data_IF_136653088850
#
_entry.id   IF_136653088850
#
_cell.length_a   1.000
_cell.length_b   1.000
_cell.length_c   1.000
_cell.angle_alpha   90.00
_cell.angle_beta   90.00
_cell.angle_gamma   90.00
#
_symmetry.space_group_name_H-M   'P 1'
#
loop_
_entity.id
_entity.type
_entity.pdbx_description
1 polymer ?
#
# COMPACT_ATOMS: atom_id res chain seq x y z
N UNK A 1 23.29 -12.01 -1.53
CA UNK A 1 22.49 -10.74 -0.28
C UNK A 1 23.40 -10.37 1.13
N UNK A 2 23.79 -9.35 1.75
CA UNK A 2 24.61 -9.43 2.68
C UNK A 2 23.80 -8.09 3.71
N UNK A 3 24.08 -8.77 4.93
CA UNK A 3 23.67 -8.22 5.89
C UNK A 3 23.73 -7.03 6.82
N UNK A 4 23.06 -5.88 6.57
CA UNK A 4 23.66 -4.55 6.66
C UNK A 4 24.40 -4.45 8.35
N UNK A 5 25.40 -3.48 8.13
CA UNK A 5 26.41 -3.33 9.85
C UNK A 5 25.57 -2.89 10.65
N UNK A 6 24.56 -2.32 10.49
CA UNK A 6 23.88 -1.64 11.63
C UNK A 6 23.03 -3.03 11.96
N UNK A 7 22.59 -3.53 11.67
CA UNK A 7 21.35 -5.33 11.40
C UNK A 7 22.61 -5.89 12.04
N UNK A 8 23.78 -6.05 12.19
CA UNK A 8 25.34 -6.70 12.41
C UNK A 8 25.31 -6.49 13.86
N UNK A 9 25.42 -5.57 13.79
CA UNK A 9 25.81 -4.83 15.37
C UNK A 9 24.69 -4.51 15.91
N UNK A 10 23.35 -4.58 15.40
CA UNK A 10 22.16 -5.02 16.44
C UNK A 10 21.77 -6.74 16.99
N UNK A 11 22.40 -7.37 16.37
CA UNK A 11 22.42 -8.87 16.63
C UNK A 11 23.10 -9.53 17.21
N UNK A 12 24.27 -8.64 17.66
CA UNK A 12 25.30 -8.65 18.46
C UNK A 12 25.09 -8.29 19.69
N UNK A 13 24.53 -7.05 19.53
CA UNK A 13 24.15 -6.39 21.02
C UNK A 13 22.78 -7.42 22.06
N UNK A 14 22.18 -7.50 20.65
CA UNK A 14 20.67 -8.79 21.19
C UNK A 14 21.94 -9.54 22.23
N UNK A 15 22.64 -10.64 21.10
CA UNK A 15 23.30 -11.59 21.77
C UNK A 15 23.82 -11.54 23.20
N UNK A 16 24.30 -10.43 23.11
CA UNK A 16 24.97 -9.78 24.34
C UNK A 16 24.00 -9.84 25.59
N UNK A 17 22.87 -9.82 25.21
CA UNK A 17 21.72 -9.53 26.44
C UNK A 17 21.88 -11.09 27.45
N UNK A 18 22.15 -12.50 26.57
CA UNK A 18 21.85 -13.73 27.63
C UNK A 18 20.77 -14.08 27.96
N UNK A 19 19.83 -13.26 27.14
CA UNK A 19 18.12 -13.70 27.62
C UNK A 19 17.82 -15.18 27.37
N UNK A 20 17.39 -15.71 28.53
CA UNK A 20 16.52 -17.43 28.38
C UNK A 20 16.05 -17.56 26.86
N UNK A 21 15.70 -18.80 26.25
CA UNK A 21 14.98 -19.08 25.22
C UNK A 21 13.73 -18.78 25.66
N UNK A 22 12.90 -18.11 24.86
CA UNK A 22 11.38 -17.75 25.29
C UNK A 22 10.78 -19.12 25.21
N UNK A 23 10.91 -20.15 24.60
CA UNK A 23 10.25 -21.06 24.45
C UNK A 23 10.81 -22.47 25.61
N UNK A 24 11.41 -21.88 26.33
CA UNK A 24 11.65 -22.54 27.94
C UNK A 24 10.63 -21.99 29.08
N UNK A 25 10.27 -20.93 28.47
CA UNK A 25 9.33 -20.17 29.43
C UNK A 25 7.71 -20.51 29.63
N UNK A 26 7.60 -19.77 30.75
CA UNK A 26 6.02 -19.40 30.40
C UNK A 26 5.58 -18.36 30.07
N UNK A 27 4.15 -18.12 29.31
CA UNK A 27 3.96 -17.16 28.56
C UNK A 27 3.77 -15.70 29.33
N UNK A 28 3.67 -15.60 30.06
CA UNK A 28 3.31 -14.56 31.42
C UNK A 28 5.44 -14.20 31.37
N UNK A 29 5.94 -14.81 31.98
CA UNK A 29 7.21 -14.75 31.74
C UNK A 29 7.99 -14.40 30.47
N UNK A 30 7.51 -14.64 29.47
CA UNK A 30 7.92 -14.87 28.32
C UNK A 30 7.67 -13.16 27.44
N UNK A 31 6.14 -12.87 27.74
CA UNK A 31 5.93 -11.84 27.62
C UNK A 31 6.28 -10.45 28.64
N UNK A 32 6.60 -10.66 30.15
CA UNK A 32 7.33 -10.08 30.81
C UNK A 32 8.83 -9.35 30.10
N UNK A 33 9.52 -10.45 30.25
CA UNK A 33 10.93 -10.34 29.43
C UNK A 33 11.14 -9.63 27.78
N UNK A 34 10.02 -9.89 27.05
CA UNK A 34 9.73 -9.40 25.47
C UNK A 34 9.61 -7.61 26.16
N UNK A 35 8.71 -7.45 27.05
CA UNK A 35 8.45 -5.98 27.21
C UNK A 35 9.75 -5.27 27.79
N UNK A 36 10.45 -5.88 28.73
CA UNK A 36 11.47 -5.68 29.50
C UNK A 36 12.67 -4.99 28.20
N UNK A 37 12.80 -5.94 27.38
CA UNK A 37 14.30 -5.93 26.76
C UNK A 37 13.29 -4.86 25.31
N UNK A 38 12.23 -5.16 24.97
CA UNK A 38 11.63 -3.98 24.36
C UNK A 38 11.88 -2.10 24.34
N UNK A 39 11.53 -2.17 26.03
CA UNK A 39 11.83 -0.56 27.09
C UNK A 39 12.94 -0.53 26.50
N UNK A 40 14.01 -1.02 26.80
CA UNK A 40 15.36 -0.82 27.56
C UNK A 40 16.60 -0.81 25.86
N UNK A 41 15.39 -1.16 24.57
CA UNK A 41 15.87 -0.54 23.47
C UNK A 41 15.45 1.03 22.84
N UNK A 42 14.42 1.16 23.60
CA UNK A 42 14.07 2.67 23.61
C UNK A 42 14.81 3.96 24.35
N UNK A 43 15.80 4.17 23.37
CA UNK A 43 16.70 5.05 24.23
C UNK A 43 16.02 6.86 24.24
N UNK A 44 15.38 7.18 22.86
CA UNK A 44 14.49 8.30 23.05
C UNK A 44 13.21 8.31 23.21
N UNK A 45 12.64 9.46 23.62
CA UNK A 45 11.40 9.85 23.81
C UNK A 45 10.72 9.31 22.87
N UNK A 46 9.29 8.83 22.87
CA UNK A 46 8.44 8.61 21.51
C UNK A 46 8.01 9.62 21.01
N UNK A 47 7.65 9.30 19.93
CA UNK A 47 7.64 10.52 18.99
C UNK A 47 6.64 11.52 19.56
N UNK A 48 6.26 12.75 18.96
CA UNK A 48 5.45 13.42 19.26
C UNK A 48 4.61 13.92 19.00
N UNK A 49 3.33 13.35 19.05
CA UNK A 49 2.01 13.56 18.29
C UNK A 49 0.47 14.38 19.29
N UNK A 50 -0.13 14.71 18.79
CA UNK A 50 -0.92 15.50 18.92
C UNK A 50 -1.85 15.32 20.03
N UNK A 51 -2.28 14.28 20.24
CA UNK A 51 -2.77 13.44 21.37
C UNK A 51 -2.45 12.16 21.45
N UNK A 52 -2.26 11.31 22.65
CA UNK A 52 -2.75 9.91 22.63
C UNK A 52 -3.97 9.71 24.06
N UNK A 53 -5.13 8.80 23.63
CA UNK A 53 -5.91 8.53 23.88
C UNK A 53 -5.99 7.47 24.58
N UNK A 54 -6.46 6.09 25.17
CA UNK A 54 -6.79 5.61 25.62
C UNK A 54 -8.31 5.06 25.73
N UNK A 55 -8.93 3.84 25.02
CA UNK A 55 -10.34 3.86 24.71
C UNK A 55 -10.53 1.94 24.92
N UNK A 56 -11.78 1.64 24.93
CA UNK A 56 -11.89 -0.08 24.62
C UNK A 56 -13.09 0.22 24.56
N UNK A 57 -13.00 -0.72 23.33
CA UNK A 57 -14.67 -1.25 22.66
C UNK A 57 -14.89 -2.75 22.98
N UNK A 58 -16.54 -3.11 23.26
CA UNK A 58 -16.64 -4.40 22.84
C UNK A 58 -16.11 -5.47 22.01
N UNK A 59 -15.60 -6.66 22.40
CA UNK A 59 -15.23 -7.75 21.82
C UNK A 59 -15.97 -8.90 22.05
N UNK A 60 -16.11 -9.81 21.93
CA UNK A 60 -16.70 -10.95 21.65
C UNK A 60 -16.94 -12.03 22.67
N UNK A 61 -15.95 -11.66 23.48
CA UNK A 61 -15.43 -12.38 24.83
C UNK A 61 -14.73 -11.18 25.98
N UNK A 62 -15.22 -9.77 25.82
CA UNK A 62 -14.56 -8.99 27.04
C UNK A 62 -14.36 -7.45 26.41
N UNK A 63 -13.91 -6.84 26.73
CA UNK A 63 -13.86 -5.37 26.36
C UNK A 63 -12.03 -5.35 26.12
N UNK A 64 -11.94 -4.86 24.55
CA UNK A 64 -10.88 -4.77 23.25
C UNK A 64 -10.19 -3.39 24.41
N UNK A 65 -8.82 -3.16 24.73
CA UNK A 65 -8.36 -2.09 25.01
C UNK A 65 -7.84 -1.47 23.25
N UNK A 66 -7.98 -0.41 23.49
CA UNK A 66 -7.43 0.56 21.94
C UNK A 66 -6.65 2.02 22.91
N UNK A 67 -5.87 1.98 21.91
CA UNK A 67 -4.87 3.32 21.95
C UNK A 67 -4.64 4.31 20.78
N UNK A 68 -5.54 5.22 20.54
CA UNK A 68 -6.01 5.88 19.58
C UNK A 68 -4.71 7.04 19.71
N UNK A 69 -3.90 7.21 18.59
CA UNK A 69 -2.87 8.27 18.01
C UNK A 69 -3.19 9.70 17.07
N UNK A 70 -3.65 11.14 17.59
CA UNK A 70 -3.35 11.52 16.93
C UNK A 70 -2.78 12.84 15.81
N UNK A 71 -2.01 12.70 14.71
CA UNK A 71 -0.89 13.65 14.82
C UNK A 71 -1.06 15.56 14.69
N UNK A 72 -0.41 16.13 14.90
CA UNK A 72 -0.53 17.63 15.05
C UNK A 72 -0.64 18.05 14.05
N UNK A 73 -0.57 19.66 14.36
CA UNK A 73 -0.39 20.73 12.87
C UNK A 73 -1.87 20.58 11.69
N UNK A 74 -2.71 19.55 11.49
CA UNK A 74 -3.22 19.41 10.46
C UNK A 74 -4.80 20.24 10.96
N UNK A 75 -5.32 21.09 9.89
CA UNK A 75 -6.77 21.62 10.02
C UNK A 75 -7.94 20.64 9.60
N UNK A 76 -7.63 19.91 9.13
CA UNK A 76 -8.55 18.44 8.80
C UNK A 76 -10.02 18.35 9.59
N UNK A 77 -10.71 18.17 8.98
CA UNK A 77 -12.28 18.00 10.14
C UNK A 77 -12.01 16.60 10.27
N UNK A 78 -11.95 15.59 9.64
CA UNK A 78 -11.63 14.47 9.38
C UNK A 78 -10.12 13.50 8.60
N UNK A 79 -9.98 12.55 9.34
CA UNK A 79 -8.40 11.56 9.48
C UNK A 79 -8.61 10.49 8.45
N UNK A 80 -7.73 10.12 7.26
CA UNK A 80 -7.42 8.93 7.27
C UNK A 80 -7.40 8.17 8.32
N UNK A 81 -7.79 7.14 8.88
CA UNK A 81 -7.30 5.92 10.18
C UNK A 81 -6.76 4.47 9.46
N UNK A 82 -5.74 4.05 10.49
CA UNK A 82 -5.16 3.29 10.18
C UNK A 82 -5.89 2.30 11.81
N UNK A 83 -6.12 1.14 11.81
CA UNK A 83 -6.43 0.35 13.10
C UNK A 83 -4.99 -0.38 12.70
N UNK A 84 -4.35 -0.93 13.84
CA UNK A 84 -3.00 -1.17 14.14
C UNK A 84 -2.85 -2.43 15.24
N UNK A 85 -2.36 -3.87 14.23
CA UNK A 85 -1.96 -4.84 15.26
C UNK A 85 -0.80 -4.92 15.12
N UNK A 86 -0.33 -5.48 16.81
CA UNK A 86 0.93 -5.54 16.88
C UNK A 86 1.28 -6.94 16.39
N UNK A 87 2.68 -7.42 16.46
CA UNK A 87 3.57 -8.56 16.01
C UNK A 87 3.98 -9.14 17.84
N UNK A 88 4.34 -10.03 17.50
CA UNK A 88 4.92 -10.75 18.26
C UNK A 88 4.60 -12.54 18.68
N UNK A 89 4.21 -13.48 17.39
CA UNK A 89 3.66 -13.99 17.21
C UNK A 89 2.37 -15.06 17.79
N UNK A 90 1.28 -13.67 17.41
CA UNK A 90 -0.03 -14.28 18.56
C UNK A 90 0.42 -14.76 20.07
N UNK A 91 1.72 -14.55 20.40
CA UNK A 91 1.72 -14.79 22.06
C UNK A 91 2.47 -13.61 22.93
N UNK A 92 3.50 -13.05 22.09
CA UNK A 92 3.55 -11.38 22.96
C UNK A 92 3.58 -10.21 22.04
N UNK A 93 4.02 -9.06 22.97
CA UNK A 93 3.37 -7.66 22.02
C UNK A 93 2.66 -7.43 23.00
N UNK A 94 2.05 -5.76 22.72
CA UNK A 94 1.22 -4.79 23.15
C UNK A 94 1.46 -3.66 22.70
N UNK A 95 0.36 -2.38 23.38
CA UNK A 95 0.39 -1.28 22.54
C UNK A 95 1.88 -0.72 23.18
N UNK A 96 2.55 -1.49 24.01
CA UNK A 96 3.80 -0.32 24.35
C UNK A 96 4.94 -0.83 23.50
N UNK A 97 4.73 -1.54 23.00
CA UNK A 97 5.87 -2.45 22.30
C UNK A 97 5.91 -1.89 20.18
N UNK A 98 4.52 -1.26 20.53
CA UNK A 98 4.37 -0.67 18.84
C UNK A 98 4.56 0.78 19.06
N UNK A 99 4.49 1.46 20.50
CA UNK A 99 3.84 2.60 20.65
C UNK A 99 4.53 3.71 19.68
N UNK A 100 6.07 3.54 19.79
CA UNK A 100 6.96 4.14 19.17
C UNK A 100 6.44 4.40 17.48
N UNK A 101 6.18 3.33 16.61
CA UNK A 101 5.46 3.04 15.98
C UNK A 101 4.85 3.48 15.39
N UNK A 102 3.80 3.57 15.77
CA UNK A 102 2.27 3.85 16.01
C UNK A 102 2.38 5.61 15.75
N UNK A 103 3.18 6.40 16.99
CA UNK A 103 3.07 7.66 16.89
C UNK A 103 3.89 8.22 15.43
N UNK A 104 4.77 7.41 15.14
CA UNK A 104 5.94 7.75 13.63
C UNK A 104 4.95 7.67 12.61
N UNK A 105 3.84 6.65 12.34
CA UNK A 105 3.09 6.54 11.13
C UNK A 105 1.76 7.83 11.41
N UNK A 106 1.57 7.60 12.80
CA UNK A 106 0.28 8.55 13.01
C UNK A 106 0.93 10.36 12.33
N UNK A 107 2.20 10.38 12.75
CA UNK A 107 2.16 11.71 12.59
C UNK A 107 3.42 11.73 11.07
N UNK A 108 3.86 11.31 10.57
CA UNK A 108 4.54 10.88 9.11
C UNK A 108 3.51 10.80 8.09
N UNK A 109 2.29 10.00 8.45
CA UNK A 109 1.20 9.73 7.33
C UNK A 109 0.56 10.45 7.62
N UNK A 110 0.41 12.02 8.13
CA UNK A 110 -0.78 12.58 8.58
C UNK A 110 -2.34 11.83 8.91
N UNK A 111 -2.56 10.44 9.43
CA UNK A 111 -3.34 9.60 9.92
C UNK A 111 -3.72 9.77 11.25
N UNK A 112 -5.55 9.41 11.68
CA UNK A 112 -5.03 8.51 12.72
C UNK A 112 -4.57 7.43 12.66
N UNK A 113 -3.71 6.54 13.94
CA UNK A 113 -3.53 5.18 14.22
C UNK A 113 -4.35 4.42 15.30
N UNK A 114 -4.75 3.82 15.42
CA UNK A 114 -5.75 3.03 16.85
C UNK A 114 -5.42 1.89 16.62
N UNK A 115 -4.27 1.14 17.64
CA UNK A 115 -4.05 0.30 18.04
C UNK A 115 -4.59 -0.73 18.63
N UNK A 116 -4.81 -1.59 18.46
CA UNK A 116 -5.65 -2.66 19.28
C UNK A 116 -4.77 -3.64 19.79
N UNK A 117 -5.17 -3.64 21.35
CA UNK A 117 -4.66 -5.17 22.44
C UNK A 117 -5.29 -6.04 22.57
N UNK A 118 -5.57 -6.80 21.36
CA UNK A 118 -6.12 -8.28 20.79
C UNK A 118 -5.74 -9.52 21.58
N UNK A 119 -6.70 -10.43 22.10
CA UNK A 119 -6.22 -11.57 23.24
C UNK A 119 -4.95 -12.27 22.41
N UNK A 120 -4.10 -13.15 23.35
CA UNK A 120 -3.29 -13.23 22.97
C UNK A 120 -3.16 -15.27 23.14
N UNK A 121 -2.51 -15.99 22.92
CA UNK A 121 -1.97 -17.38 22.97
C UNK A 121 -0.96 -17.46 23.79
N UNK A 122 -1.10 -18.14 24.35
CA UNK A 122 -1.80 -19.60 24.68
C UNK A 122 -3.54 -19.92 24.88
N UNK A 123 -3.60 -18.66 26.45
CA UNK A 123 -5.00 -18.94 26.81
C UNK A 123 -6.34 -18.57 25.81
N UNK A 124 -5.87 -17.85 24.86
CA UNK A 124 -6.93 -17.33 24.02
C UNK A 124 -6.22 -18.08 22.61
N UNK A 125 -6.37 -19.37 21.90
CA UNK A 125 -5.91 -20.15 20.62
C UNK A 125 -6.13 -19.43 20.05
N UNK A 126 -6.68 -19.32 18.52
CA UNK A 126 -6.76 -19.07 17.23
C UNK A 126 -7.96 -19.34 17.43
N UNK A 127 -9.26 -18.96 16.90
CA UNK A 127 -9.62 -17.86 16.08
C UNK A 127 -9.78 -16.67 17.12
N UNK A 128 -9.71 -16.26 18.48
CA UNK A 128 -9.81 -15.68 19.38
C UNK A 128 -9.31 -14.22 19.17
N UNK A 129 -7.61 -14.23 18.80
CA UNK A 129 -6.97 -12.84 18.50
C UNK A 129 -7.66 -12.17 17.22
N UNK A 130 -7.84 -13.48 15.91
CA UNK A 130 -8.66 -12.25 14.63
C UNK A 130 -9.95 -12.53 14.96
N UNK A 131 -11.07 -12.51 15.79
CA UNK A 131 -12.13 -12.09 16.28
C UNK A 131 -12.19 -11.02 17.03
N UNK A 132 -11.08 -10.62 17.75
CA UNK A 132 -10.85 -9.07 18.51
C UNK A 132 -10.74 -8.55 17.46
N UNK A 133 -9.49 -8.41 16.71
CA UNK A 133 -8.85 -7.74 15.71
C UNK A 133 -10.46 -7.17 14.57
N UNK A 134 -10.64 -8.17 14.25
CA UNK A 134 -12.37 -8.24 13.54
C UNK A 134 -13.15 -6.98 14.09
N UNK A 135 -13.44 -7.28 15.35
CA UNK A 135 -14.69 -6.48 16.59
C UNK A 135 -13.95 -5.21 16.24
N UNK A 136 -12.98 -5.13 16.68
CA UNK A 136 -12.23 -3.96 16.99
C UNK A 136 -12.22 -2.74 15.51
N UNK A 137 -12.08 -3.39 14.00
CA UNK A 137 -11.99 -2.92 13.15
C UNK A 137 -13.09 -2.33 12.44
N UNK A 138 -14.29 -2.84 13.44
CA UNK A 138 -16.20 -2.73 12.81
C UNK A 138 -16.46 -1.68 13.75
N UNK A 139 -16.17 -1.76 14.76
CA UNK A 139 -16.26 -0.81 15.49
C UNK A 139 -15.46 0.70 15.43
N UNK A 140 -14.38 0.47 15.34
CA UNK A 140 -13.77 1.99 14.43
C UNK A 140 -14.41 2.40 13.29
N UNK A 141 -14.83 1.20 12.58
CA UNK A 141 -15.43 1.90 11.11
C UNK A 141 -16.86 2.43 11.68
N UNK A 142 -17.71 1.86 12.81
CA UNK A 142 -18.95 2.43 13.25
C UNK A 142 -19.24 3.41 13.80
N UNK A 143 -17.88 3.79 14.83
CA UNK A 143 -17.71 5.37 15.31
C UNK A 143 -16.82 6.35 14.56
N UNK A 144 -16.54 5.61 13.28
CA UNK A 144 -15.24 6.73 12.29
C UNK A 144 -15.78 8.24 12.53
N UNK A 145 -17.02 8.83 12.54
CA UNK A 145 -17.27 10.23 12.52
C UNK A 145 -16.99 10.98 13.87
N UNK A 146 -16.82 9.86 15.55
CA UNK A 146 -16.91 10.50 16.73
C UNK A 146 -15.68 10.07 16.76
N UNK A 147 -14.85 9.17 16.25
CA UNK A 147 -13.40 9.63 16.26
C UNK A 147 -12.89 10.42 15.33
N UNK A 148 -13.11 10.73 14.47
CA UNK A 148 -12.46 12.30 14.10
C UNK A 148 -11.87 11.51 12.35
N UNK A 149 -12.56 10.02 12.18
CA UNK A 149 -12.45 9.22 10.75
C UNK A 149 -13.12 9.47 9.13
N UNK A 150 -12.42 9.97 8.45
CA UNK A 150 -12.70 9.33 7.24
C UNK A 150 -13.42 8.03 7.28
N UNK A 151 -14.18 7.60 7.47
CA UNK A 151 -15.07 6.72 6.82
C UNK A 151 -14.72 5.45 5.75
N UNK A 152 -14.48 6.63 4.68
CA UNK A 152 -13.68 5.55 3.58
C UNK A 152 -12.74 5.88 3.10
N UNK A 153 -11.41 6.43 4.41
CA UNK A 153 -10.49 5.81 4.04
C UNK A 153 -9.41 5.31 5.54
N UNK A 154 -10.76 4.15 5.82
CA UNK A 154 -10.19 2.72 6.51
C UNK A 154 -8.73 2.32 6.18
N UNK A 155 -8.16 1.61 6.82
CA UNK A 155 -6.65 1.07 6.31
C UNK A 155 -6.43 0.16 7.80
N UNK A 156 -6.08 -1.03 7.24
CA UNK A 156 -5.76 -2.20 8.69
C UNK A 156 -4.07 -2.40 8.38
N UNK A 157 -3.52 -2.66 9.39
CA UNK A 157 -1.82 -2.93 9.49
C UNK A 157 -1.89 -3.43 10.57
N UNK A 158 -0.60 -4.15 10.30
CA UNK A 158 0.43 -4.53 11.19
C UNK A 158 1.51 -5.13 11.41
N UNK A 159 2.55 -5.68 12.25
CA UNK A 159 3.50 -6.24 11.51
C UNK A 159 3.79 -7.90 12.50
N UNK A 160 4.42 -8.82 11.65
CA UNK A 160 4.49 -10.06 11.96
C UNK A 160 3.20 -10.80 11.62
N UNK A 161 3.10 -11.07 12.65
CA UNK A 161 1.40 -11.69 13.68
C UNK A 161 0.67 -10.99 13.48
N UNK A 162 0.91 -9.53 13.81
CA UNK A 162 -0.32 -8.37 13.29
C UNK A 162 -0.43 -8.26 11.81
N UNK A 163 0.48 -8.46 11.19
CA UNK A 163 0.43 -8.54 9.52
C UNK A 163 0.07 -9.41 9.12
N UNK A 164 -0.30 -10.56 9.75
CA UNK A 164 -1.17 -11.70 9.98
C UNK A 164 -2.87 -11.26 9.94
N UNK A 165 -3.03 -10.89 10.94
CA UNK A 165 -4.00 -10.39 11.50
C UNK A 165 -5.08 -9.44 10.47
N UNK A 166 -3.98 -8.62 9.80
CA UNK A 166 -4.48 -7.69 8.97
C UNK A 166 -4.79 -7.67 8.28
N UNK A 167 -4.17 -8.84 7.02
CA UNK A 167 -4.85 -9.84 6.08
C UNK A 167 -6.01 -10.47 6.30
N UNK A 168 -6.30 -10.66 7.00
CA UNK A 168 -6.95 -12.05 7.74
C UNK A 168 -8.52 -11.34 8.00
N UNK A 169 -8.34 -10.03 8.49
CA UNK A 169 -9.37 -8.70 8.74
C UNK A 169 -9.33 -8.34 7.36
N UNK A 170 -8.64 -8.01 6.24
CA UNK A 170 -9.15 -7.46 4.98
C UNK A 170 -9.96 -8.41 4.17
N UNK A 171 -9.66 -9.99 4.45
CA UNK A 171 -10.38 -10.97 3.85
C UNK A 171 -12.06 -11.16 4.47
N UNK A 172 -11.59 -10.88 5.36
CA UNK A 172 -13.45 -10.95 6.27
C UNK A 172 -14.04 -9.69 5.74
N UNK A 173 -13.28 -8.37 5.82
CA UNK A 173 -13.90 -7.43 5.06
C UNK A 173 -14.50 -6.96 3.80
N UNK A 174 -14.11 -8.11 2.78
CA UNK A 174 -14.38 -7.72 1.60
C UNK A 174 -15.31 -9.16 1.56
N UNK A 175 -15.16 -9.79 2.29
CA UNK A 175 -16.24 -11.00 2.33
C UNK A 175 -17.56 -10.81 3.09
N UNK A 176 -17.36 -10.13 3.48
CA UNK A 176 -18.75 -9.28 4.23
C UNK A 176 -19.26 -7.60 3.68
N UNK A 177 -18.55 -7.54 2.99
CA UNK A 177 -18.85 -6.42 2.49
C UNK A 177 -18.68 -4.65 3.26
N UNK A 178 -18.08 -4.81 4.41
CA UNK A 178 -18.13 -4.25 5.32
C UNK A 178 -17.11 -4.37 6.72
N UNK A 179 -16.26 -3.37 7.31
CA UNK A 179 -16.46 -2.61 6.68
C UNK A 179 -15.17 -2.48 5.46
N UNK A 180 -15.64 -1.02 4.67
CA UNK A 180 -14.91 -0.88 3.05
C UNK A 180 -13.45 -0.24 3.72
N UNK A 181 -12.41 -1.17 3.41
CA UNK A 181 -10.79 -0.77 3.14
C UNK A 181 -10.49 -0.36 2.56
N UNK A 182 -9.90 1.11 2.72
CA UNK A 182 -9.01 1.57 1.46
C UNK A 182 -7.46 1.23 1.55
N UNK A 183 -6.94 0.60 2.31
CA UNK A 183 -5.76 -0.16 1.66
C UNK A 183 -5.20 -1.01 3.21
N UNK A 184 -4.34 -1.85 2.67
CA UNK A 184 -4.42 -2.62 4.01
C UNK A 184 -2.19 -2.47 3.98
N UNK A 185 -1.21 -2.07 5.29
CA UNK A 185 0.06 -1.91 5.44
C UNK A 185 0.22 -3.59 6.19
N UNK A 186 0.66 -4.60 5.37
CA UNK A 186 1.68 -5.59 6.28
C UNK A 186 2.99 -5.51 5.53
N UNK A 187 3.36 -5.38 7.26
CA UNK A 187 5.20 -5.52 7.83
C UNK A 187 5.66 -6.57 8.17
N UNK A 188 6.25 -7.54 7.15
CA UNK A 188 6.90 -8.65 7.09
C UNK A 188 6.10 -9.96 7.66
N UNK A 189 4.66 -9.82 6.88
CA UNK A 189 3.23 -10.33 7.45
C UNK A 189 3.93 -12.31 7.73
N UNK A 190 3.20 -12.52 8.96
CA UNK A 190 2.83 -14.26 8.73
C UNK A 190 1.90 -14.62 7.55
N UNK A 191 2.40 -15.14 6.63
CA UNK A 191 1.07 -15.60 5.51
C UNK A 191 0.98 -17.05 5.45
N UNK A 192 1.54 -17.48 5.70
CA UNK A 192 1.78 -19.18 5.38
C UNK A 192 2.39 -20.36 6.84
N UNK A 193 1.66 -20.40 7.45
CA UNK A 193 1.78 -21.45 8.77
C UNK A 193 2.60 -22.78 8.73
N UNK A 194 2.29 -23.16 7.27
CA UNK A 194 3.37 -24.17 6.79
C UNK A 194 4.70 -24.66 7.21
N UNK A 195 5.43 -22.81 6.95
CA UNK A 195 7.00 -22.81 6.80
C UNK A 195 7.46 -23.55 5.87
N UNK A 196 7.05 -23.37 4.81
CA UNK A 196 7.35 -23.89 3.50
C UNK A 196 8.51 -23.65 2.27
N UNK A 197 8.49 -22.30 2.59
CA UNK A 197 8.99 -21.26 1.78
C UNK A 197 10.33 -21.50 2.29
N UNK A 198 11.23 -21.47 0.85
CA UNK A 198 12.79 -21.57 1.15
C UNK A 198 13.54 -20.47 2.41
N UNK A 199 13.07 -19.18 2.13
CA UNK A 199 13.18 -18.65 3.58
C UNK A 199 13.49 -18.88 4.69
N UNK A 200 12.39 -20.02 5.06
CA UNK A 200 13.18 -20.67 6.47
C UNK A 200 14.06 -21.97 6.43
N UNK A 201 14.71 -22.37 5.47
CA UNK A 201 15.69 -22.69 5.74
C UNK A 201 16.85 -22.15 5.27
N UNK A 202 16.98 -21.19 4.68
CA UNK A 202 17.72 -20.08 4.40
C UNK A 202 18.23 -19.01 5.50
N UNK A 203 17.34 -18.69 6.37
CA UNK A 203 17.29 -17.85 7.43
C UNK A 203 16.95 -18.88 8.82
N UNK A 204 17.23 -19.87 8.49
CA UNK A 204 16.47 -21.49 10.26
C UNK A 204 16.94 -20.29 11.57
N UNK A 205 18.39 -19.78 11.38
CA UNK A 205 19.04 -19.50 12.70
C UNK A 205 20.26 -18.03 12.35
N UNK A 206 20.33 -17.51 13.78
CA UNK A 206 21.12 -16.43 13.30
C UNK A 206 21.01 -15.19 13.46
N UNK A 207 19.36 -14.98 12.93
CA UNK A 207 18.99 -13.93 12.06
C UNK A 207 17.78 -13.42 13.16
N UNK A 208 17.95 -13.19 14.18
CA UNK A 208 16.80 -12.75 15.48
C UNK A 208 15.65 -13.89 15.46
N UNK A 209 14.74 -13.73 14.32
CA UNK A 209 13.35 -14.90 14.25
C UNK A 209 13.91 -15.95 13.49
N UNK A 210 13.85 -17.29 14.59
CA UNK A 210 14.28 -18.73 13.86
C UNK A 210 12.90 -19.44 13.52
N UNK A 211 12.86 -20.21 12.70
CA UNK A 211 12.58 -21.29 12.33
C UNK A 211 11.76 -22.22 13.27
N UNK A 212 12.69 -22.55 14.09
CA UNK A 212 12.11 -22.82 15.73
C UNK A 212 11.31 -22.10 16.74
N UNK A 213 11.72 -20.75 16.50
CA UNK A 213 10.58 -19.80 17.06
C UNK A 213 9.50 -19.91 16.37
N UNK A 214 9.05 -19.77 15.53
CA UNK A 214 8.13 -19.79 14.76
C UNK A 214 7.26 -20.99 14.73
N UNK A 215 8.11 -22.20 14.69
CA UNK A 215 7.32 -23.26 15.11
C UNK A 215 6.54 -23.52 16.29
N UNK A 216 7.40 -22.69 17.47
CA UNK A 216 6.82 -22.52 18.80
C UNK A 216 5.67 -21.42 18.88
N UNK A 217 5.23 -20.61 18.62
CA UNK A 217 4.50 -20.01 18.24
C UNK A 217 3.21 -20.35 17.79
N UNK A 218 3.37 -21.02 16.17
CA UNK A 218 2.59 -21.91 15.87
C UNK A 218 1.50 -23.09 16.54
N UNK A 219 2.69 -23.32 17.64
CA UNK A 219 1.91 -24.48 18.48
C UNK A 219 1.51 -23.49 20.08
N UNK A 220 1.59 -22.61 19.97
CA UNK A 220 0.32 -21.74 21.24
C UNK A 220 -0.30 -20.78 20.64
N UNK A 221 -0.30 -20.83 19.76
CA UNK A 221 -1.17 -19.99 19.15
C UNK A 221 -2.54 -21.07 18.21
N UNK A 222 -2.17 -21.88 17.05
CA UNK A 222 -3.49 -23.01 16.95
C UNK A 222 -3.69 -24.31 17.63
N UNK A 223 -4.83 -24.38 17.48
CA UNK A 223 -5.62 -25.40 18.36
C UNK A 223 -4.90 -26.83 17.60
N UNK A 224 -4.13 -27.81 18.09
CA UNK A 224 -3.58 -28.87 17.66
C UNK A 224 -4.24 -29.63 16.07
N UNK A 225 -5.59 -29.68 15.94
CA UNK A 225 -6.39 -30.40 15.02
C UNK A 225 -6.82 -29.38 14.03
N UNK A 226 -6.16 -28.18 13.78
CA UNK A 226 -5.90 -27.02 12.90
C UNK A 226 -5.44 -26.97 11.89
N UNK A 227 -6.27 -27.39 10.57
CA UNK A 227 -5.24 -27.59 9.50
C UNK A 227 -4.44 -26.01 9.24
N UNK A 228 -3.01 -26.01 9.26
CA UNK A 228 -2.00 -25.41 8.68
C UNK A 228 -2.37 -24.19 7.61
N UNK A 229 -3.10 -24.65 6.63
CA UNK A 229 -3.63 -24.07 5.32
C UNK A 229 -4.91 -23.20 5.51
N UNK A 230 -5.55 -23.44 6.84
CA UNK A 230 -6.64 -22.65 6.69
C UNK A 230 -6.93 -21.61 6.48
N UNK A 231 -7.60 -20.92 5.83
CA UNK A 231 -6.87 -19.35 5.11
C UNK A 231 -7.39 -18.52 6.26
N UNK A 232 -7.89 -18.37 7.21
CA UNK A 232 -8.20 -17.67 8.31
C UNK A 232 -6.70 -17.75 9.20
N UNK A 233 -6.25 -18.51 8.83
CA UNK A 233 -4.94 -17.93 9.42
C UNK A 233 -3.38 -18.09 8.67
N UNK A 234 -3.93 -18.76 7.81
CA UNK A 234 -2.81 -18.69 6.46
C UNK A 234 -3.24 -18.21 5.22
N UNK A 235 -3.39 -16.63 5.15
CA UNK A 235 -3.97 -15.92 4.34
C UNK A 235 -3.54 -16.48 2.86
N UNK A 236 -2.26 -17.21 2.73
CA UNK A 236 -1.86 -17.21 1.38
C UNK A 236 -2.34 -18.82 0.30
N UNK A 237 -3.17 -19.29 0.81
CA UNK A 237 -3.95 -20.13 0.78
C UNK A 237 -5.80 -20.16 0.48
N UNK A 238 -6.06 -18.92 0.92
CA UNK A 238 -7.48 -17.95 0.40
C UNK A 238 -7.89 -18.80 -0.75
N UNK A 239 -9.11 -19.20 -1.23
CA UNK A 239 -9.11 -19.39 -2.32
C UNK A 239 -9.28 -18.28 -3.76
N UNK A 240 -9.36 -17.10 -3.05
CA UNK A 240 -9.42 -15.77 -3.91
C UNK A 240 -9.33 -14.54 -3.41
N UNK A 241 -8.13 -13.78 -3.81
CA UNK A 241 -7.53 -12.27 -3.31
C UNK A 241 -8.12 -11.58 -3.85
N UNK A 242 -9.37 -11.81 -4.92
CA UNK A 242 -9.93 -10.72 -5.73
C UNK A 242 -10.80 -9.72 -4.86
N UNK A 243 -10.59 -8.89 -5.27
CA UNK A 243 -11.43 -7.44 -4.79
C UNK A 243 -10.89 -7.17 -2.59
N UNK A 244 -9.63 -7.95 -2.77
CA UNK A 244 -8.78 -7.07 -1.67
C UNK A 244 -8.23 -6.09 -1.95
N UNK A 245 -8.25 -5.19 -0.82
CA UNK A 245 -7.87 -3.61 -0.76
C UNK A 245 -5.98 -3.50 -0.94
N UNK A 246 -6.28 -1.84 -1.68
CA UNK A 246 -4.38 -1.80 -1.91
C UNK A 246 -3.87 -2.44 -1.28
N UNK A 247 -2.77 -2.32 -1.16
CA UNK A 247 -1.86 -3.57 -0.63
C UNK A 247 -0.69 -2.78 -0.28
N UNK A 248 0.43 -2.45 0.85
CA UNK A 248 1.65 -1.99 0.81
C UNK A 248 2.37 -3.31 1.58
N UNK A 249 3.12 -3.59 1.07
CA UNK A 249 3.74 -4.77 1.75
C UNK A 249 5.43 -4.56 1.73
N UNK A 250 5.75 -5.13 2.91
CA UNK A 250 7.38 -4.89 3.30
C UNK A 250 7.89 -5.79 3.77
N UNK A 251 8.71 -6.44 3.42
CA UNK A 251 9.62 -7.49 3.92
C UNK A 251 11.22 -7.59 4.26
N UNK A 252 11.41 -8.08 5.06
CA UNK A 252 13.30 -7.96 5.70
C UNK A 252 14.25 -9.27 5.03
N UNK A 253 14.99 -8.71 4.00
CA UNK A 253 15.87 -9.65 3.55
C UNK A 253 16.49 -10.73 4.13
N UNK A 254 16.70 -11.04 5.72
CA UNK A 254 16.93 -11.65 5.91
C UNK A 254 15.95 -12.33 7.69
N UNK A 255 14.86 -12.86 6.91
CA UNK A 255 13.97 -13.04 7.71
C UNK A 255 13.39 -15.13 6.92
N UNK A 256 13.08 -15.28 8.19
CA UNK A 256 12.58 -16.76 7.47
C UNK A 256 10.78 -16.68 6.64
N UNK A 257 10.06 -15.42 7.11
CA UNK A 257 9.12 -15.05 6.70
C UNK A 257 8.82 -14.30 5.03
N UNK A 258 10.33 -13.92 4.96
CA UNK A 258 10.50 -12.95 3.26
C UNK A 258 9.74 -13.76 2.68
N UNK A 259 9.75 -14.57 2.20
CA UNK A 259 9.71 -15.39 0.72
C UNK A 259 8.04 -15.62 0.73
N UNK A 260 7.41 -16.13 1.87
CA UNK A 260 6.05 -16.16 1.93
C UNK A 260 5.64 -14.64 1.94
N UNK A 261 6.20 -14.02 2.47
CA UNK A 261 5.57 -12.39 2.05
C UNK A 261 5.19 -11.90 1.13
N UNK A 262 6.15 -12.09 0.14
CA UNK A 262 6.55 -12.47 -1.33
C UNK A 262 5.51 -13.11 -2.56
N UNK A 263 5.73 -14.37 -1.64
CA UNK A 263 4.40 -15.22 -2.49
C UNK A 263 3.12 -14.66 -2.69
N UNK A 264 2.73 -13.98 -1.25
CA UNK A 264 1.33 -13.40 -0.67
C UNK A 264 1.24 -11.77 -2.02
N UNK A 265 1.91 -11.36 -1.77
CA UNK A 265 2.24 -10.56 -3.12
C UNK A 265 2.13 -10.37 -4.36
N UNK A 266 2.72 -11.84 -4.81
CA UNK A 266 2.35 -11.85 -6.00
C UNK A 266 0.86 -12.62 -6.22
N UNK A 267 0.29 -13.50 -5.26
CA UNK A 267 -1.13 -14.19 -5.53
C UNK A 267 -2.11 -12.94 -5.86
N UNK A 268 -1.56 -11.61 -4.70
CA UNK A 268 -2.46 -10.70 -4.89
C UNK A 268 -2.51 -9.84 -6.00
N UNK A 269 -0.76 -9.70 -6.90
CA UNK A 269 -1.42 -9.03 -8.14
C UNK A 269 -1.74 -9.68 -9.56
N UNK A 270 -1.76 -11.40 -9.12
CA UNK A 270 -2.55 -12.20 -10.04
C UNK A 270 -3.80 -12.28 -9.52
N UNK A 271 -4.57 -11.48 -8.45
CA UNK A 271 -5.75 -11.16 -8.91
C UNK A 271 -6.30 -9.76 -8.85
N UNK A 272 -4.91 -9.13 -9.17
CA UNK A 272 -5.64 -7.45 -9.53
C UNK A 272 -5.71 -6.93 -9.02
N UNK A 273 -5.08 -6.93 -7.41
CA UNK A 273 -4.91 -6.04 -6.43
C UNK A 273 -3.79 -5.17 -6.68
N UNK A 274 -3.78 -3.70 -6.46
CA UNK A 274 -2.72 -2.86 -6.29
C UNK A 274 -1.70 -3.15 -5.34
N UNK A 275 -0.73 -3.57 -5.97
CA UNK A 275 -0.23 -3.28 -4.70
C UNK A 275 1.84 -3.38 -4.60
N UNK A 276 1.81 -2.28 -3.53
CA UNK A 276 3.41 -1.75 -3.59
C UNK A 276 4.64 -2.52 -2.66
N UNK A 277 5.35 -2.87 -3.25
CA UNK A 277 5.98 -3.92 -2.49
C UNK A 277 7.56 -2.93 -2.24
N UNK A 278 8.47 -3.60 -0.75
CA UNK A 278 9.37 -3.34 -1.14
C UNK A 278 10.18 -3.92 -0.37
N UNK A 279 11.52 -4.75 -0.52
CA UNK A 279 12.42 -5.72 0.37
C UNK A 279 13.27 -4.36 0.64
N UNK A 280 13.15 -4.71 2.46
CA UNK A 280 14.83 -3.91 2.90
C UNK A 280 15.62 -5.26 2.71
N UNK A 281 16.76 -5.49 1.89
CA UNK A 281 17.48 -7.08 1.35
C UNK A 281 18.23 -6.28 2.71
N UNK A 282 18.92 -5.56 3.19
CA UNK A 282 19.83 -5.76 4.66
C UNK A 282 19.05 -5.95 5.89
N UNK A 283 17.78 -5.87 6.20
CA UNK A 283 17.17 -5.86 7.56
C UNK A 283 17.08 -7.33 7.83
N UNK A 284 16.84 -7.57 9.59
CA UNK A 284 16.19 -8.90 9.98
C UNK A 284 15.20 -8.82 10.63
N UNK A 285 14.52 -9.98 10.76
CA UNK A 285 12.79 -9.40 11.21
C UNK A 285 12.20 -8.74 12.37
N UNK A 286 11.09 -8.05 12.90
CA UNK A 286 11.14 -7.11 13.62
C UNK A 286 12.25 -5.53 13.67
N UNK A 287 12.71 -5.56 12.92
CA UNK A 287 13.71 -4.34 12.25
C UNK A 287 12.98 -2.97 12.70
N UNK A 288 11.40 -2.67 12.31
CA UNK A 288 10.60 -1.55 12.22
C UNK A 288 10.21 -1.13 13.34
N UNK A 289 10.83 -1.89 14.58
CA UNK A 289 10.30 -1.53 16.31
C UNK A 289 11.24 -1.10 16.56
N UNK A 290 13.12 -1.29 16.10
CA UNK A 290 14.09 -0.51 16.75
C UNK A 290 14.45 0.85 16.10
N UNK A 291 13.84 1.73 16.25
CA UNK A 291 13.79 3.15 15.92
C UNK A 291 15.41 3.82 16.46
N UNK A 292 15.76 3.50 17.41
CA UNK A 292 16.77 3.87 18.51
C UNK A 292 18.34 3.06 17.79
N UNK A 293 17.99 1.83 17.25
CA UNK A 293 19.21 1.63 17.35
C UNK A 293 19.84 1.55 15.48
N UNK A 294 18.45 0.97 14.91
CA UNK A 294 18.22 0.88 13.18
C UNK A 294 17.53 2.28 12.64
N UNK A 295 18.30 3.14 11.38
CA UNK A 295 17.96 4.18 10.92
C UNK A 295 17.21 3.63 9.92
N UNK A 296 16.92 2.40 9.27
CA UNK A 296 16.66 1.81 8.31
C UNK A 296 14.94 1.57 8.91
N UNK A 297 14.60 1.24 10.47
CA UNK A 297 13.41 1.94 10.55
C UNK A 297 12.61 2.88 10.81
N UNK A 298 13.09 4.04 11.02
CA UNK A 298 12.70 5.29 10.56
C UNK A 298 12.65 5.45 8.97
N UNK A 299 13.34 4.85 8.25
CA UNK A 299 13.16 4.73 6.64
C UNK A 299 12.13 4.15 6.25
N UNK A 300 12.41 3.14 6.97
CA UNK A 300 11.18 2.04 6.43
C UNK A 300 9.54 2.53 7.31
N UNK A 301 9.33 2.94 7.86
CA UNK A 301 7.92 3.67 8.09
C UNK A 301 8.10 4.93 7.76
N UNK A 302 9.08 5.88 7.53
CA UNK A 302 8.70 7.09 6.67
C UNK A 302 8.17 6.31 4.68
N UNK A 303 8.81 5.71 4.20
CA UNK A 303 8.35 4.84 3.05
C UNK A 303 7.05 4.60 3.23
N UNK A 304 6.41 3.72 4.21
CA UNK A 304 5.07 3.33 4.57
C UNK A 304 4.65 4.40 4.69
N UNK A 305 4.58 5.48 4.91
CA UNK A 305 3.86 6.62 5.38
C UNK A 305 3.71 7.49 3.98
N UNK A 306 4.57 7.59 3.78
CA UNK A 306 4.60 8.23 1.99
C UNK A 306 3.69 7.45 1.48
N UNK A 307 4.23 6.09 0.70
CA UNK A 307 3.03 5.30 0.14
C UNK A 307 1.54 5.33 0.12
N UNK A 308 1.56 4.95 2.13
CA UNK A 308 0.34 5.53 2.36
C UNK A 308 -0.82 6.59 1.86
N UNK A 309 0.24 7.88 2.13
CA UNK A 309 -0.54 9.01 1.44
C UNK A 309 -0.93 9.06 0.03
N UNK A 310 0.18 8.34 -0.64
CA UNK A 310 -0.55 8.29 -1.77
C UNK A 310 -1.35 7.27 -2.32
N UNK A 311 -1.38 6.28 -1.40
CA UNK A 311 -2.72 5.69 -1.94
C UNK A 311 -4.42 6.08 -1.41
N UNK A 312 -4.33 6.83 -0.33
CA UNK A 312 -5.11 7.43 0.23
C UNK A 312 -5.48 9.00 -0.19
N UNK A 313 -4.67 9.27 -1.18
CA UNK A 313 -4.59 10.80 -2.12
C UNK A 313 -5.71 10.30 -3.37
N UNK A 314 -4.91 9.25 -4.14
CA UNK A 314 -5.85 8.66 -5.50
C UNK A 314 -6.66 8.38 -4.97
N UNK A 315 -7.95 7.59 -3.98
CA UNK A 315 -8.70 7.31 -3.03
C UNK A 315 -9.97 8.70 -3.23
N UNK A 316 -9.12 9.68 -3.08
CA UNK A 316 -9.90 10.84 -2.67
C UNK A 316 -10.21 11.79 -4.00
N UNK A 317 -9.05 11.46 -5.23
CA UNK A 317 -9.69 11.97 -6.29
C UNK A 317 -10.55 11.44 -7.13
N UNK A 318 -10.98 9.98 -7.50
CA UNK A 318 -11.96 9.18 -7.11
C UNK A 318 -13.25 9.68 -7.07
N UNK A 319 -13.53 10.50 -5.80
CA UNK A 319 -14.54 10.93 -5.35
C UNK A 319 -14.83 12.36 -5.29
N UNK A 320 -14.15 13.39 -5.27
CA UNK A 320 -14.75 14.56 -6.01
C UNK A 320 -14.79 15.04 -6.72
N UNK A 321 -15.48 13.59 -7.72
CA UNK A 321 -15.64 13.52 -9.20
C UNK A 321 -17.24 13.00 -8.78
N UNK A 322 -17.30 13.36 -7.52
CA UNK A 322 -19.59 12.33 -7.26
C UNK A 322 -19.82 14.52 -7.05
N UNK A 323 -19.75 15.22 -8.21
CA UNK A 323 -21.10 15.83 -8.77
C UNK A 323 -20.76 15.71 -10.78
N UNK A 324 -21.03 15.08 -10.76
CA UNK A 324 -21.00 14.37 -12.69
C UNK A 324 -22.93 14.67 -12.14
N UNK A 325 -23.32 15.66 -12.94
CA UNK A 325 -25.15 15.67 -13.50
C UNK A 325 -24.97 14.31 -13.34
N UNK A 326 -26.06 13.95 -13.52
CA UNK A 326 -26.90 12.48 -13.92
C UNK A 326 -27.20 12.79 -15.26
N UNK A 327 -26.26 11.62 -16.34
CA UNK A 327 -26.10 11.73 -17.77
C UNK A 327 -26.57 13.16 -18.65
N UNK A 328 -25.17 13.83 -19.13
CA UNK A 328 -25.12 14.93 -19.69
C UNK A 328 -25.77 14.14 -21.06
N UNK A 329 -26.95 14.63 -21.77
CA UNK A 329 -27.49 14.17 -22.69
C UNK A 329 -26.46 14.62 -23.51
N UNK A 330 -26.32 13.30 -24.74
CA UNK A 330 -25.55 13.31 -25.89
C UNK A 330 -25.96 13.94 -26.76
N UNK A 331 -25.82 15.59 -26.26
CA UNK A 331 -26.06 16.52 -27.67
C UNK A 331 -24.82 16.47 -28.03
N UNK A 332 -24.42 16.01 -29.77
CA UNK A 332 -24.21 16.37 -30.58
C UNK A 332 -23.28 18.17 -30.66
N UNK A 333 -22.03 18.13 -30.75
CA UNK A 333 -21.47 19.33 -30.79
C UNK A 333 -21.85 20.06 -31.97
N UNK A 334 -22.54 21.32 -32.34
CA UNK A 334 -22.63 22.13 -33.20
C UNK A 334 -21.94 23.34 -33.52
N UNK A 335 -20.51 23.32 -34.02
CA UNK A 335 -20.25 24.33 -34.30
C UNK A 335 -18.79 23.58 -35.27
N UNK A 336 -17.90 24.85 -35.99
CA UNK A 336 -16.46 24.79 -36.67
C UNK A 336 -15.44 24.27 -35.72
N UNK A 337 -14.55 23.51 -36.17
CA UNK A 337 -13.20 23.32 -35.43
C UNK A 337 -11.65 23.24 -36.34
N UNK A 338 -11.01 24.12 -36.17
CA UNK A 338 -9.65 24.04 -36.84
C UNK A 338 -8.99 23.40 -36.60
N UNK A 339 -7.72 22.27 -37.09
CA UNK A 339 -6.46 22.07 -36.64
C UNK A 339 -5.29 22.80 -37.04
N UNK A 340 -4.47 22.57 -35.46
CA UNK A 340 -3.57 23.34 -36.40
C UNK A 340 -2.35 22.85 -35.15
N UNK A 341 -0.85 23.02 -35.11
CA UNK A 341 0.22 22.79 -34.29
C UNK A 341 -0.19 23.38 -32.98
N UNK A 342 0.03 22.04 -32.30
CA UNK A 342 0.17 22.38 -30.76
C UNK A 342 1.27 23.03 -30.23
N UNK A 343 0.89 24.30 -29.64
CA UNK A 343 1.66 25.28 -28.73
C UNK A 343 1.98 24.30 -27.39
N UNK A 344 3.19 25.47 -26.68
CA UNK A 344 3.41 24.54 -25.27
C UNK A 344 2.43 24.82 -24.17
N UNK A 345 1.52 25.92 -24.31
CA UNK A 345 0.46 26.40 -23.51
C UNK A 345 -0.88 25.36 -23.82
N UNK A 346 -0.67 24.79 -24.71
CA UNK A 346 -1.81 23.63 -24.98
C UNK A 346 -1.72 22.25 -24.33
N UNK A 347 -0.09 22.44 -24.20
CA UNK A 347 -0.09 20.99 -22.96
C UNK A 347 -0.80 20.56 -22.21
N UNK A 348 -1.18 21.09 -21.22
CA UNK A 348 -2.11 20.76 -20.01
C UNK A 348 -3.56 20.51 -20.74
N UNK A 349 -3.79 20.98 -21.40
CA UNK A 349 -5.59 20.89 -22.01
C UNK A 349 -5.41 19.61 -22.61
N UNK A 350 -4.45 19.36 -23.62
CA UNK A 350 -4.45 17.86 -24.40
C UNK A 350 -4.15 17.09 -23.23
N UNK A 351 -3.64 17.03 -22.09
CA UNK A 351 -3.15 16.32 -21.24
C UNK A 351 -4.50 16.27 -20.37
N UNK A 352 -5.10 17.36 -19.95
CA UNK A 352 -6.48 17.07 -19.02
C UNK A 352 -7.52 16.05 -20.35
N UNK A 353 -8.06 16.57 -21.55
CA UNK A 353 -8.49 16.02 -22.57
C UNK A 353 -7.99 13.89 -22.47
N UNK A 354 -6.68 13.84 -22.92
CA UNK A 354 -6.29 12.55 -22.82
C UNK A 354 -6.90 11.63 -21.42
N UNK A 355 -6.76 12.43 -19.95
CA UNK A 355 -7.17 11.68 -19.11
C UNK A 355 -8.41 11.64 -19.03
N UNK A 356 -9.50 12.50 -19.85
CA UNK A 356 -10.65 12.01 -20.15
C UNK A 356 -11.65 11.18 -20.87
N UNK A 357 -10.29 10.94 -21.76
CA UNK A 357 -10.69 9.84 -22.87
C UNK A 357 -9.73 8.41 -22.40
N UNK A 358 -8.81 8.12 -21.79
CA UNK A 358 -8.00 7.07 -21.45
C UNK A 358 -7.73 7.14 -19.94
N UNK A 359 -8.32 6.23 -19.33
CA UNK A 359 -8.38 5.83 -17.99
C UNK A 359 -7.22 4.81 -17.97
N UNK A 360 -6.42 5.05 -16.68
CA UNK A 360 -5.77 4.13 -16.55
C UNK A 360 -6.12 2.62 -16.35
N UNK A 361 -7.31 2.32 -16.26
CA UNK A 361 -8.17 0.83 -16.02
C UNK A 361 -8.68 0.51 -17.58
N UNK A 362 -8.95 1.26 -18.61
CA UNK A 362 -9.26 0.89 -19.46
C UNK A 362 -7.56 0.26 -20.97
N UNK A 363 -6.58 1.60 -20.38
CA UNK A 363 -5.19 1.23 -21.59
C UNK A 363 -4.27 1.57 -20.32
N UNK A 364 -3.66 0.43 -19.45
CA UNK A 364 -2.82 0.60 -18.80
C UNK A 364 -1.02 1.01 -19.41
N UNK A 365 -1.28 0.94 -20.17
CA UNK A 365 0.15 0.88 -21.29
C UNK A 365 0.35 1.58 -21.86
N UNK A 366 -0.64 3.11 -22.52
CA UNK A 366 -0.45 4.42 -22.52
C UNK A 366 0.26 5.18 -21.16
N UNK A 367 -0.34 4.49 -20.09
CA UNK A 367 0.24 5.20 -18.97
C UNK A 367 1.85 4.66 -17.99
N UNK A 368 2.36 3.92 -18.91
CA UNK A 368 3.48 3.59 -18.07
C UNK A 368 4.61 4.60 -18.65
N UNK A 369 4.30 5.60 -19.61
CA UNK A 369 5.58 6.22 -20.36
C UNK A 369 5.69 7.65 -19.94
N UNK A 370 4.86 8.12 -18.93
CA UNK A 370 4.60 9.52 -18.94
C UNK A 370 4.60 10.23 -17.81
N UNK A 371 6.11 10.29 -16.73
CA UNK A 371 6.03 10.80 -15.54
C UNK A 371 6.52 12.04 -16.09
N UNK A 372 6.53 13.42 -15.14
CA UNK A 372 6.84 14.64 -15.64
C UNK A 372 8.41 14.95 -16.13
N UNK A 373 9.48 13.46 -16.17
CA UNK A 373 10.44 13.32 -16.18
C UNK A 373 11.07 13.13 -17.52
N UNK A 374 10.37 11.56 -17.83
CA UNK A 374 10.30 11.24 -19.18
C UNK A 374 9.78 12.46 -20.38
N UNK A 375 8.67 13.08 -19.86
CA UNK A 375 8.12 13.98 -20.83
C UNK A 375 9.29 15.04 -21.48
N UNK A 376 9.97 15.68 -20.38
CA UNK A 376 11.20 16.65 -20.54
C UNK A 376 12.07 16.00 -21.43
N UNK A 377 12.47 14.64 -21.28
CA UNK A 377 13.15 13.73 -22.11
C UNK A 377 13.26 13.60 -23.38
N UNK A 378 11.67 13.37 -23.76
CA UNK A 378 11.24 13.25 -25.02
C UNK A 378 10.89 14.08 -25.76
N UNK A 379 10.87 14.96 -25.24
CA UNK A 379 10.14 16.14 -26.32
C UNK A 379 11.60 17.26 -26.56
N UNK A 380 12.66 16.87 -26.24
CA UNK A 380 13.99 17.16 -27.01
C UNK A 380 14.69 16.77 -27.74
N UNK A 381 14.01 15.66 -28.71
CA UNK A 381 14.25 14.92 -29.82
C UNK A 381 13.52 15.81 -30.93
N UNK A 382 14.36 16.33 -31.93
CA UNK A 382 13.84 17.08 -33.30
C UNK A 382 12.71 16.53 -34.33
N UNK A 383 12.32 15.55 -33.55
CA UNK A 383 11.41 14.81 -34.59
C UNK A 383 9.88 14.59 -34.25
N UNK A 384 9.11 15.36 -33.32
CA UNK A 384 7.65 15.29 -33.38
C UNK A 384 6.74 16.26 -34.06
N UNK A 385 5.94 15.45 -33.90
CA UNK A 385 5.16 16.51 -34.24
C UNK A 385 3.60 16.37 -33.28
N UNK A 386 2.91 17.71 -33.03
CA UNK A 386 1.50 17.96 -32.14
C UNK A 386 0.61 18.58 -32.73
N UNK A 387 -0.60 18.05 -33.46
CA UNK A 387 -1.37 18.87 -33.76
C UNK A 387 -2.43 18.72 -32.33
N UNK A 388 -3.52 19.74 -32.68
CA UNK A 388 -4.86 19.80 -31.83
C UNK A 388 -6.20 20.29 -32.34
N UNK A 389 -7.31 19.68 -32.49
CA UNK A 389 -8.10 20.37 -33.02
C UNK A 389 -8.90 21.05 -31.95
N UNK A 390 -9.01 22.75 -32.15
CA UNK A 390 -9.03 23.64 -31.43
C UNK A 390 -10.83 24.09 -31.76
N UNK A 391 -11.67 24.35 -31.37
CA UNK A 391 -13.00 25.24 -31.53
C UNK A 391 -13.00 26.86 -31.59
N UNK A 392 -13.75 27.32 -32.34
CA UNK A 392 -14.14 29.03 -32.40
C UNK A 392 -13.58 29.73 -30.77
N UNK A 393 -14.25 28.81 -30.37
CA UNK A 393 -14.18 29.12 -28.59
C UNK A 393 -13.30 29.25 -27.91
N UNK A 394 -11.83 28.54 -28.76
CA UNK A 394 -10.60 27.87 -28.01
C UNK A 394 -10.67 26.97 -27.24
N UNK A 395 -11.20 25.91 -27.17
CA UNK A 395 -11.85 24.58 -27.04
C UNK A 395 -10.71 23.43 -27.65
N UNK A 396 -9.80 23.08 -26.61
CA UNK A 396 -9.01 21.23 -27.33
C UNK A 396 -10.29 20.64 -27.41
N UNK A 397 -10.86 20.13 -28.42
CA UNK A 397 -11.74 18.77 -28.42
C UNK A 397 -10.84 17.59 -28.99
N UNK A 398 -10.19 17.89 -29.79
CA UNK A 398 -8.86 16.35 -30.12
C UNK A 398 -7.57 16.72 -30.05
N UNK A 399 -6.69 15.60 -30.31
CA UNK A 399 -4.97 16.09 -30.48
C UNK A 399 -4.62 14.84 -31.19
N UNK A 400 -3.59 14.72 -31.66
CA UNK A 400 -2.92 13.68 -32.52
C UNK A 400 -1.13 14.11 -31.75
N UNK A 401 -0.17 13.43 -31.46
CA UNK A 401 0.97 13.45 -30.97
C UNK A 401 1.63 12.18 -32.10
N UNK A 402 2.69 12.27 -32.03
CA UNK A 402 3.83 11.39 -32.36
C UNK A 402 4.93 11.63 -33.18
N UNK A 403 5.95 10.68 -33.73
CA UNK A 403 7.23 10.97 -34.05
C UNK A 403 7.36 10.30 -35.54
N UNK A 404 8.46 11.36 -36.43
CA UNK A 404 8.88 11.00 -37.14
C UNK A 404 10.40 10.89 -37.45
N UNK A 405 10.82 9.90 -38.25
CA UNK A 405 12.00 9.35 -38.42
C UNK A 405 12.32 9.61 -40.01
N UNK A 406 13.27 10.72 -40.40
CA UNK A 406 13.91 10.80 -41.59
C UNK A 406 15.23 9.52 -41.69
N UNK A 407 15.00 8.68 -42.88
CA UNK A 407 16.24 7.80 -42.90
C UNK A 407 17.31 9.03 -43.77
N UNK A 408 18.47 8.78 -43.41
CA UNK A 408 19.46 9.80 -44.06
C UNK A 408 20.26 8.54 -45.52
N UNK A 409 19.64 9.63 -46.59
CA UNK A 409 19.69 9.17 -47.93
C UNK A 409 18.60 8.20 -48.34
N UNK A 410 17.56 8.36 -48.10
CA UNK A 410 16.84 8.00 -48.62
C UNK A 410 15.55 9.02 -48.45
N UNK A 411 14.26 8.78 -49.72
CA UNK A 411 13.12 9.82 -49.57
C UNK A 411 11.88 9.04 -48.62
N UNK A 412 11.95 7.63 -48.06
CA UNK A 412 11.42 7.30 -47.46
C UNK A 412 11.08 8.19 -45.84
N UNK A 413 10.05 9.03 -45.70
CA UNK A 413 9.85 9.71 -43.68
C UNK A 413 8.92 8.44 -43.58
N UNK A 414 9.10 7.91 -42.27
CA UNK A 414 8.08 7.06 -41.72
C UNK A 414 7.84 8.03 -40.07
N UNK A 415 6.73 7.62 -40.30
CA UNK A 415 6.16 7.89 -39.04
C UNK A 415 4.76 7.66 -38.09
N UNK A 416 5.13 7.34 -36.58
CA UNK A 416 4.53 6.39 -35.94
C UNK A 416 3.56 7.50 -34.61
N UNK A 417 2.38 7.28 -34.29
CA UNK A 417 1.28 7.67 -34.12
C UNK A 417 1.60 7.09 -32.22
N UNK A 418 1.80 8.34 -31.68
CA UNK A 418 1.91 7.82 -30.09
C UNK A 418 0.57 8.02 -29.56
N UNK A 419 -0.29 9.02 -29.52
CA UNK A 419 -1.35 9.23 -28.84
C UNK A 419 -2.14 10.26 -29.85
N UNK A 420 -3.58 9.88 -30.09
CA UNK A 420 -5.16 10.41 -30.57
C UNK A 420 -6.32 10.14 -29.85
N UNK A 421 -6.55 11.32 -29.27
CA UNK A 421 -7.88 11.69 -28.42
C UNK A 421 -8.91 12.51 -29.29
N UNK A 422 -10.20 11.83 -29.44
CA UNK A 422 -11.08 12.71 -29.92
C UNK A 422 -12.29 13.04 -28.52
N UNK A 423 -12.88 14.36 -28.10
CA UNK A 423 -13.74 14.26 -27.01
C UNK A 423 -14.70 13.24 -27.59
N UNK A 424 -16.14 13.08 -26.92
CA UNK A 424 -16.76 12.12 -26.99
C UNK A 424 -18.03 12.60 -27.52
N UNK A 425 -18.08 14.09 -27.52
CA UNK A 425 -19.37 15.21 -28.57
C UNK A 425 -18.74 15.62 -29.69
N UNK A 426 -17.66 15.32 -30.06
CA UNK A 426 -17.39 15.59 -31.55
C UNK A 426 -16.76 14.27 -32.40
N UNK A 427 -16.68 13.20 -31.98
CA UNK A 427 -16.88 11.60 -32.30
C UNK A 427 -18.15 11.75 -33.87
N UNK A 428 -18.04 11.32 -35.01
CA UNK A 428 -18.21 11.14 -35.81
C UNK A 428 -18.43 12.70 -36.90
N UNK A 429 -17.50 13.75 -36.21
CA UNK A 429 -17.32 14.98 -36.86
C UNK A 429 -16.20 15.00 -38.21
N UNK A 430 -15.50 13.98 -38.01
CA UNK A 430 -14.28 13.66 -38.87
C UNK A 430 -12.91 14.61 -37.82
N UNK A 431 -13.17 14.80 -37.02
CA UNK A 431 -11.98 15.59 -36.45
C UNK A 431 -10.49 14.39 -35.84
N UNK A 432 -11.00 13.11 -35.59
CA UNK A 432 -9.90 12.02 -35.27
C UNK A 432 -9.20 11.70 -36.82
N UNK A 433 -10.09 12.24 -37.98
CA UNK A 433 -9.73 11.41 -39.64
C UNK A 433 -8.80 13.13 -40.32
N UNK A 434 -9.27 13.75 -39.89
CA UNK A 434 -8.37 14.52 -39.95
C UNK A 434 -7.26 15.29 -39.47
N UNK A 435 -7.09 14.90 -38.03
CA UNK A 435 -6.15 14.68 -37.29
C UNK A 435 -5.07 13.58 -37.80
N UNK A 436 -5.42 12.19 -37.96
CA UNK A 436 -4.78 11.87 -38.92
C UNK A 436 -4.04 12.09 -40.05
N UNK A 437 -5.16 12.80 -41.11
CA UNK A 437 -5.33 12.92 -42.82
C UNK A 437 -3.69 13.89 -42.61
N UNK A 438 -3.77 15.18 -41.41
CA UNK A 438 -2.42 15.74 -41.38
C UNK A 438 -0.87 15.39 -41.29
N UNK A 439 -1.36 13.97 -40.46
CA UNK A 439 -0.20 12.87 -39.95
C UNK A 439 0.21 12.62 -41.37
N UNK A 440 -0.68 11.74 -42.14
CA UNK A 440 -0.34 10.83 -43.40
C UNK A 440 -0.06 12.01 -44.48
N UNK A 441 -0.40 13.43 -44.52
CA UNK A 441 0.63 14.45 -45.50
C UNK A 441 2.03 14.52 -44.85
N UNK A 442 2.54 14.22 -44.11
CA UNK A 442 3.52 14.39 -43.81
C UNK A 442 4.51 13.04 -44.04
N UNK A 443 3.97 12.34 -44.20
CA UNK A 443 4.22 11.36 -45.17
C UNK A 443 4.89 10.89 -46.39
N UNK A 444 6.06 11.41 -47.00
CA UNK A 444 6.19 11.38 -48.10
C UNK A 444 6.83 10.27 -49.01
N UNK A 445 6.14 9.43 -50.14
CA UNK A 445 6.15 8.52 -50.94
C UNK A 445 6.73 9.54 -52.38
N UNK A 446 8.33 9.67 -52.84
CA UNK A 446 8.16 10.37 -54.00
C UNK A 446 9.61 9.41 -54.16
#
# INVERSE_FOLDING_TARGET
MKLAPEAQLYLQLRASLNLPDLRTLSPEEGRRISEETSRRWQLSDPPAVGSVEQRSCDGPNGSISLRIYRPTGSLKERFPGLVFYHGGGWVLGSLDGVDSLCRTLCQEAQIIVISADYRLAPENQFPAGVEDCWAATCWVAENAESLGLDPFKLVVGGDSAGGNLAAVVALRAREQAFPKLAGQVLIYPVTDLTQSQPSYESFAEGYLLTRDSMTWFIQQYLPQATDLKTPEASVLFADSLVGLPPTLLLVAGFDPLRDEGLAYAQRLREAGVHVIEKNWEGMVHGFINQRDLLPQALEATQWIAQELRRVLSKNSVIRRTKNIPAKSSTTKASGGYEIREMELEDLYRVYALGEQLYTAEDWPNLYRTWDETDLINNYTSDGEFCWVAETDTGEIVGFALGAILEKRRSSWVYGWLDWLGVHAAWQGKGVGKRLLDKLTDLFIEQ
#
